data_IF_495380521977
#
_entry.id   IF_495380521977
#
_cell.length_a   1.000
_cell.length_b   1.000
_cell.length_c   1.000
_cell.angle_alpha   90.00
_cell.angle_beta   90.00
_cell.angle_gamma   90.00
#
_symmetry.space_group_name_H-M   'P 1'
#
loop_
_entity.id
_entity.type
_entity.pdbx_description
1 polymer ?
#
# COMPACT_ATOMS: atom_id res chain seq x y z
N UNK A 1 9.17 12.43 -6.93
CA UNK A 1 8.36 12.42 -7.94
C UNK A 1 7.59 10.76 -8.35
N UNK A 2 6.63 10.82 -8.92
CA UNK A 2 6.02 8.90 -8.92
C UNK A 2 6.46 8.64 -10.90
N UNK A 3 7.01 7.38 -10.83
CA UNK A 3 7.61 6.92 -11.88
C UNK A 3 6.50 6.45 -12.94
N UNK A 4 7.05 6.30 -14.17
CA UNK A 4 5.70 6.13 -15.53
C UNK A 4 5.29 5.19 -14.95
N UNK A 5 3.58 5.09 -15.42
CA UNK A 5 3.04 3.91 -15.65
C UNK A 5 2.83 2.64 -16.15
N UNK A 6 3.37 1.37 -15.84
CA UNK A 6 3.78 0.73 -16.60
C UNK A 6 3.17 -0.31 -16.96
N UNK A 7 1.73 -0.49 -16.70
CA UNK A 7 0.81 -1.50 -16.76
C UNK A 7 -0.59 -0.82 -17.13
N UNK A 8 -1.82 -1.19 -17.51
CA UNK A 8 -2.78 -0.39 -17.72
C UNK A 8 -3.90 -1.66 -17.70
N UNK A 9 -5.45 -1.52 -17.14
CA UNK A 9 -5.96 -2.75 -16.97
C UNK A 9 -7.26 -1.88 -16.87
N UNK A 10 -8.65 -2.92 -17.72
CA UNK A 10 -9.86 -2.49 -17.08
C UNK A 10 -10.31 -3.16 -16.17
N UNK A 11 -11.23 -2.76 -15.26
CA UNK A 11 -11.33 -3.91 -13.56
C UNK A 11 -12.75 -3.28 -13.71
N UNK A 12 -13.98 -4.25 -14.35
CA UNK A 12 -15.42 -4.49 -14.09
C UNK A 12 -15.52 -4.79 -12.78
N UNK A 13 -16.45 -4.20 -12.41
CA UNK A 13 -17.16 -4.41 -10.92
C UNK A 13 -18.84 -4.22 -10.85
N UNK A 14 -19.42 -4.69 -10.14
CA UNK A 14 -20.75 -4.66 -9.16
C UNK A 14 -20.95 -3.70 -8.37
N UNK A 15 -21.70 -2.78 -8.31
CA UNK A 15 -22.04 -1.85 -7.20
C UNK A 15 -22.46 -2.59 -6.13
N UNK A 16 -22.37 -2.20 -4.92
CA UNK A 16 -23.23 -2.53 -3.43
C UNK A 16 -23.46 -1.92 -2.63
N UNK A 17 -24.85 -2.51 -1.93
CA UNK A 17 -25.28 -1.20 -1.36
C UNK A 17 -24.03 0.00 -0.98
N UNK A 18 -22.94 -0.10 -0.39
CA UNK A 18 -22.38 1.03 0.42
C UNK A 18 -21.33 1.24 -0.25
N UNK A 19 -21.41 0.57 -1.51
CA UNK A 19 -19.77 1.25 -2.24
C UNK A 19 -20.29 2.17 -3.30
N UNK A 20 -20.83 3.12 -2.71
CA UNK A 20 -20.82 4.44 -3.45
C UNK A 20 -20.01 5.00 -3.30
N UNK A 21 -19.61 5.60 -4.38
CA UNK A 21 -18.97 6.41 -4.53
C UNK A 21 -18.06 8.00 -4.06
N UNK A 22 -17.31 7.84 -3.07
CA UNK A 22 -17.46 9.24 -2.40
C UNK A 22 -15.53 9.75 -2.46
N UNK A 23 -15.56 10.54 -1.74
CA UNK A 23 -14.24 11.76 -2.39
C UNK A 23 -13.37 11.26 -0.77
N UNK A 24 -13.46 10.26 -0.10
CA UNK A 24 -13.02 9.65 1.11
C UNK A 24 -11.59 9.21 0.71
N UNK A 25 -10.51 8.78 1.18
CA UNK A 25 -9.54 8.07 0.83
C UNK A 25 -9.64 6.56 1.46
N UNK A 26 -10.41 6.76 2.76
CA UNK A 26 -10.54 5.15 3.28
C UNK A 26 -12.02 5.03 2.28
N UNK A 27 -12.58 5.60 2.05
CA UNK A 27 -13.50 4.79 0.74
C UNK A 27 -13.03 4.04 -0.45
N UNK A 28 -12.06 4.81 -1.24
CA UNK A 28 -11.05 4.38 -2.04
C UNK A 28 -10.51 3.31 -1.71
N UNK A 29 -9.65 3.14 -0.49
CA UNK A 29 -9.26 1.59 0.04
C UNK A 29 -10.47 0.31 0.17
N UNK A 30 -11.64 0.68 0.57
CA UNK A 30 -12.53 0.07 0.94
C UNK A 30 -13.19 -0.62 0.05
N UNK A 31 -13.36 0.34 -1.37
CA UNK A 31 -13.38 -0.33 -2.52
C UNK A 31 -12.50 -1.18 -2.90
N UNK A 32 -11.35 -0.68 -3.26
CA UNK A 32 -10.38 -1.42 -3.90
C UNK A 32 -9.87 -2.84 -3.17
N UNK A 33 -10.24 -3.09 -2.01
CA UNK A 33 -10.17 -4.11 -1.18
C UNK A 33 -11.32 -5.19 -1.45
N UNK A 34 -12.50 -5.04 -1.29
CA UNK A 34 -13.74 -5.38 -1.64
C UNK A 34 -13.80 -5.94 -3.21
N UNK A 35 -13.17 -5.37 -3.98
CA UNK A 35 -13.17 -5.36 -5.16
C UNK A 35 -11.77 -6.71 -6.22
N UNK A 36 -11.11 -6.65 -5.04
CA UNK A 36 -9.84 -7.61 -4.96
C UNK A 36 -8.78 -6.95 -5.93
N UNK A 37 -8.82 -5.32 -6.19
CA UNK A 37 -7.52 -4.41 -6.68
C UNK A 37 -6.47 -4.37 -5.93
N UNK A 38 -6.55 -4.71 -4.88
CA UNK A 38 -5.68 -4.30 -4.03
C UNK A 38 -4.63 -5.47 -3.98
N UNK A 39 -5.25 -6.73 -4.35
CA UNK A 39 -4.74 -8.30 -4.33
C UNK A 39 -3.76 -8.71 -5.48
N UNK A 40 -5.02 -8.04 -6.56
CA UNK A 40 -3.99 -7.96 -7.75
C UNK A 40 -2.76 -7.42 -8.00
N UNK A 41 -3.35 -6.42 -7.22
CA UNK A 41 -1.34 -5.38 -7.81
C UNK A 41 -0.62 -6.07 -6.94
N UNK A 42 -0.49 -6.49 -5.75
CA UNK A 42 0.14 -6.91 -4.88
C UNK A 42 1.07 -8.41 -5.06
N UNK A 43 -0.07 -9.07 -5.33
CA UNK A 43 -0.15 -11.01 -5.62
C UNK A 43 -0.28 -11.35 -6.83
N UNK A 44 -1.01 -11.03 -7.52
CA UNK A 44 -1.33 -11.27 -8.84
C UNK A 44 -2.54 -11.77 -8.96
N UNK A 45 -3.00 -11.82 -10.03
CA UNK A 45 -4.64 -12.05 -10.39
C UNK A 45 -4.99 -13.80 -10.23
N UNK A 46 -3.95 -14.50 -10.44
CA UNK A 46 -4.27 -16.11 -10.52
C UNK A 46 -4.34 -16.88 -9.05
N UNK A 47 -4.48 -16.02 -8.31
CA UNK A 47 -4.58 -16.65 -6.67
C UNK A 47 -6.05 -16.43 -6.52
N UNK A 48 -6.61 -18.02 -6.43
CA UNK A 48 -7.60 -17.75 -6.21
C UNK A 48 -7.60 -17.80 -4.17
N UNK A 49 -7.85 -16.99 -3.89
CA UNK A 49 -7.70 -16.78 -2.11
C UNK A 49 -8.87 -17.47 -1.71
N UNK A 50 -10.15 -17.68 -2.28
CA UNK A 50 -11.57 -17.76 -1.65
C UNK A 50 -11.36 -19.61 -1.28
N UNK A 51 -10.16 -20.10 -2.07
CA UNK A 51 -9.95 -21.47 -2.29
C UNK A 51 -9.43 -22.14 -1.01
N UNK A 52 -8.65 -20.86 -0.12
CA UNK A 52 -7.37 -21.11 0.60
C UNK A 52 -8.18 -21.42 1.91
N UNK A 53 -7.53 -22.59 2.83
CA UNK A 53 -7.86 -22.25 4.30
C UNK A 53 -7.96 -20.49 4.80
N UNK A 54 -8.60 -20.58 5.48
CA UNK A 54 -8.99 -19.55 6.39
C UNK A 54 -7.84 -18.88 6.94
N UNK A 55 -6.67 -19.66 7.86
CA UNK A 55 -5.74 -19.00 8.38
C UNK A 55 -4.12 -18.63 7.18
N UNK A 56 -4.81 -19.11 5.77
CA UNK A 56 -3.79 -18.72 5.03
C UNK A 56 -4.44 -17.90 3.70
N UNK A 57 -5.56 -17.67 3.86
CA UNK A 57 -6.00 -16.72 2.99
C UNK A 57 -5.30 -14.94 3.41
N UNK A 58 -5.38 -13.83 2.59
CA UNK A 58 -4.67 -12.82 2.57
C UNK A 58 -5.70 -11.70 3.66
N UNK A 59 -5.07 -11.40 4.21
CA UNK A 59 -5.35 -10.88 5.43
C UNK A 59 -5.28 -9.19 5.40
N UNK A 60 -6.52 -8.65 5.87
CA UNK A 60 -6.56 -7.05 6.05
C UNK A 60 -6.71 -6.36 6.92
N UNK A 61 -5.95 -5.08 7.26
CA UNK A 61 -6.20 -4.67 8.76
C UNK A 61 -6.26 -3.59 8.47
N UNK A 62 -7.36 -2.80 8.96
CA UNK A 62 -7.95 -1.24 8.77
C UNK A 62 -7.22 -0.38 9.54
N UNK A 63 -6.70 0.97 8.77
CA UNK A 63 -6.27 1.85 9.60
C UNK A 63 -6.11 1.86 11.20
N UNK A 64 -4.84 2.58 11.47
CA UNK A 64 -4.56 2.28 12.99
C UNK A 64 -3.13 3.10 13.26
N UNK A 65 -3.53 3.65 14.26
CA UNK A 65 -2.30 4.83 14.82
C UNK A 65 -1.31 3.98 15.86
N UNK A 66 -0.36 4.90 15.92
CA UNK A 66 0.66 4.55 16.63
C UNK A 66 1.96 5.52 16.84
N UNK A 67 3.01 5.38 17.76
CA UNK A 67 3.47 6.26 18.32
C UNK A 67 5.13 4.99 18.80
N UNK A 68 6.17 5.25 18.42
CA UNK A 68 7.31 4.37 18.19
C UNK A 68 8.94 5.45 18.04
N UNK A 69 9.70 5.09 18.31
CA UNK A 69 10.82 5.50 17.99
C UNK A 69 11.49 5.03 17.03
N UNK A 70 11.50 5.65 15.86
CA UNK A 70 12.56 5.46 14.47
C UNK A 70 14.08 5.86 15.00
N UNK A 71 14.76 5.03 14.65
CA UNK A 71 16.34 4.94 14.46
C UNK A 71 16.30 4.60 12.46
N UNK A 72 17.26 5.65 12.21
CA UNK A 72 17.58 5.15 10.53
C UNK A 72 18.64 5.93 10.01
N UNK A 73 19.04 5.84 8.83
CA UNK A 73 20.43 7.16 8.40
C UNK A 73 19.47 7.88 6.99
N UNK A 74 19.63 8.64 6.82
CA UNK A 74 20.21 9.50 5.50
C UNK A 74 21.00 9.96 5.36
N UNK A 75 21.61 10.04 4.21
CA UNK A 75 23.25 10.59 3.56
C UNK A 75 24.10 10.91 4.63
N UNK A 76 24.07 9.09 5.56
CA UNK A 76 25.34 9.08 6.25
C UNK A 76 25.03 10.00 7.45
N UNK A 77 24.15 10.40 7.82
CA UNK A 77 23.54 10.88 8.83
C UNK A 77 22.94 10.16 9.84
N UNK A 78 23.09 9.95 11.52
CA UNK A 78 21.97 9.25 12.26
C UNK A 78 20.61 9.94 12.15
N UNK A 79 19.40 9.50 11.92
CA UNK A 79 18.52 10.13 12.55
C UNK A 79 17.59 9.30 12.96
N UNK A 80 17.15 10.01 14.85
CA UNK A 80 16.38 9.28 15.66
C UNK A 80 14.84 10.15 15.62
N UNK A 81 14.13 9.44 15.14
CA UNK A 81 12.75 9.96 15.05
C UNK A 81 12.12 9.72 16.80
N UNK A 82 12.04 10.27 17.63
CA UNK A 82 11.34 10.19 18.84
C UNK A 82 9.92 10.33 18.85
N UNK A 83 9.38 9.36 19.29
CA UNK A 83 7.64 9.19 19.27
C UNK A 83 6.95 9.59 18.16
N UNK A 84 7.60 9.44 17.25
CA UNK A 84 7.30 9.18 16.04
C UNK A 84 5.96 8.89 15.96
N UNK A 85 4.37 9.80 15.31
CA UNK A 85 3.05 9.04 14.85
C UNK A 85 3.55 8.69 13.54
N UNK A 86 2.83 7.33 13.69
CA UNK A 86 2.81 6.68 12.48
C UNK A 86 0.89 5.96 12.46
N UNK A 87 0.73 6.52 10.96
CA UNK A 87 -0.30 6.40 10.39
C UNK A 87 -0.24 5.78 9.52
N UNK A 88 -1.35 4.18 9.26
CA UNK A 88 -1.48 3.57 8.14
C UNK A 88 -2.42 3.08 7.74
N UNK A 89 -2.24 3.41 6.29
CA UNK A 89 -4.52 3.21 5.97
C UNK A 89 -5.24 2.07 5.93
N UNK A 90 -3.81 1.43 5.16
CA UNK A 90 -5.00 -0.27 5.16
C UNK A 90 -3.14 -1.14 5.07
N UNK A 91 -3.46 -2.03 5.63
CA UNK A 91 -2.11 -3.09 5.30
C UNK A 91 -2.94 -4.54 4.91
N UNK A 92 -2.05 -5.02 3.69
CA UNK A 92 -2.27 -6.49 3.31
C UNK A 92 -1.56 -7.48 3.68
N UNK A 93 -1.53 -8.37 4.80
CA UNK A 93 -0.55 -9.90 4.83
C UNK A 93 -1.43 -10.78 4.08
N UNK A 94 -0.38 -11.57 3.25
CA UNK A 94 -0.46 -12.52 2.90
C UNK A 94 1.02 -13.57 2.42
N UNK A 95 1.22 -15.10 2.69
CA UNK A 95 2.23 -15.39 2.62
C UNK A 95 3.54 -14.57 2.91
N UNK A 96 3.46 -13.70 4.40
CA UNK A 96 4.83 -13.17 4.94
C UNK A 96 4.91 -11.85 4.25
N UNK A 97 4.37 -11.89 3.66
CA UNK A 97 4.59 -10.27 2.87
C UNK A 97 3.53 -9.58 3.11
N UNK A 98 4.09 -8.57 3.69
CA UNK A 98 3.18 -7.25 4.64
C UNK A 98 3.20 -6.10 3.03
N UNK A 99 1.76 -5.54 2.87
CA UNK A 99 2.00 -5.01 2.27
C UNK A 99 1.38 -3.29 2.70
N UNK A 100 1.54 -2.10 2.87
CA UNK A 100 0.93 -1.23 3.19
C UNK A 100 0.59 -0.24 2.11
N UNK A 101 -0.47 0.38 2.34
CA UNK A 101 -1.17 1.49 1.42
C UNK A 101 -1.29 2.71 2.17
N UNK A 102 -0.87 3.64 1.01
CA UNK A 102 -1.14 5.06 1.70
C UNK A 102 -1.95 5.67 0.75
N UNK A 103 -3.43 6.13 0.16
CA UNK A 103 -4.71 6.63 -0.49
C UNK A 103 -4.35 8.15 -0.54
N UNK A 104 -4.67 8.30 -1.60
CA UNK A 104 -4.37 9.92 -2.12
C UNK A 104 -5.49 10.30 -3.04
N UNK A 105 -6.51 10.96 -2.90
CA UNK A 105 -7.06 12.00 -4.17
C UNK A 105 -6.43 13.10 -4.88
N UNK A 106 -7.50 12.80 -6.87
CA UNK A 106 -6.14 13.71 -7.03
C UNK A 106 -5.16 13.09 -7.98
N UNK A 107 -4.66 14.38 -9.14
CA UNK A 107 -3.28 14.10 -9.42
C UNK A 107 -2.42 15.02 -8.43
N UNK A 108 -1.50 14.13 -8.10
CA UNK A 108 0.04 14.28 -7.36
C UNK A 108 1.20 13.84 -8.12
N UNK A 109 2.39 14.89 -8.21
CA UNK A 109 3.28 14.98 -8.80
C UNK A 109 3.95 14.41 -8.23
N UNK A 110 4.44 14.21 -6.78
CA UNK A 110 5.10 13.85 -5.63
C UNK A 110 4.77 13.59 -4.41
N UNK A 111 5.52 12.41 -3.79
CA UNK A 111 4.65 11.54 -2.82
C UNK A 111 5.56 11.82 -1.85
N UNK A 112 4.94 12.14 -0.13
CA UNK A 112 5.92 12.30 1.10
C UNK A 112 6.34 10.35 1.32
N UNK A 113 7.69 10.67 1.21
CA UNK A 113 8.20 9.13 1.46
C UNK A 113 7.91 9.03 2.86
N UNK A 114 8.34 9.63 3.98
CA UNK A 114 8.13 9.32 5.24
C UNK A 114 6.72 8.41 5.64
N UNK A 115 5.52 8.91 4.78
CA UNK A 115 4.25 8.21 4.49
C UNK A 115 4.25 7.18 4.18
N UNK A 116 5.36 6.51 3.21
CA UNK A 116 5.28 5.03 3.22
C UNK A 116 6.57 4.50 3.87
N UNK A 117 7.80 5.25 4.65
CA UNK A 117 9.04 4.73 5.26
C UNK A 117 8.83 4.59 6.59
N UNK A 118 7.90 5.58 7.29
CA UNK A 118 7.41 5.06 8.68
C UNK A 118 7.06 3.99 8.90
N UNK A 119 6.04 3.34 8.30
CA UNK A 119 5.24 2.24 8.61
C UNK A 119 6.05 1.24 8.13
N UNK A 120 7.08 1.19 6.98
CA UNK A 120 8.16 0.61 6.53
C UNK A 120 8.69 -0.26 8.04
N UNK A 121 9.14 1.17 8.58
CA UNK A 121 10.59 0.89 9.45
C UNK A 121 9.80 0.13 10.93
N UNK A 122 8.18 0.54 10.90
CA UNK A 122 7.17 0.33 12.06
C UNK A 122 7.19 -1.49 12.13
N UNK A 123 6.97 -2.06 10.60
CA UNK A 123 7.04 -3.24 10.52
C UNK A 123 8.45 -4.10 10.29
N UNK A 124 9.16 -3.09 9.72
CA UNK A 124 10.61 -4.54 9.98
C UNK A 124 11.60 -4.10 11.15
N UNK A 125 10.88 -3.05 11.99
CA UNK A 125 12.03 -3.28 13.36
C UNK A 125 10.64 -4.19 14.32
N UNK A 126 9.93 -4.53 14.10
CA UNK A 126 9.16 -5.67 14.84
C UNK A 126 9.38 -7.02 15.06
N UNK A 127 10.36 -7.37 14.20
CA UNK A 127 10.49 -8.50 14.06
C UNK A 127 9.77 -9.74 14.11
N UNK A 128 9.10 -9.50 13.48
CA UNK A 128 8.34 -10.37 12.93
C UNK A 128 8.82 -11.33 11.31
N UNK A 129 8.78 -12.52 11.29
CA UNK A 129 9.14 -13.23 10.52
C UNK A 129 8.78 -13.03 8.90
N UNK A 130 8.78 -12.12 8.45
CA UNK A 130 8.23 -11.21 7.32
C UNK A 130 9.72 -11.46 5.74
N UNK A 131 8.93 -12.27 4.70
CA UNK A 131 9.70 -11.90 4.01
C UNK A 131 9.93 -11.05 3.30
N UNK A 132 8.72 -10.07 3.26
CA UNK A 132 9.00 -8.57 2.18
C UNK A 132 7.84 -7.87 3.07
N UNK A 133 8.61 -6.52 2.67
CA UNK A 133 7.18 -5.24 3.05
C UNK A 133 7.81 -4.59 2.10
N UNK A 134 5.72 -4.06 1.44
CA UNK A 134 6.00 -3.48 0.54
C UNK A 134 5.45 -2.30 0.18
N UNK A 135 5.78 -1.27 -0.02
CA UNK A 135 4.88 0.24 0.26
C UNK A 135 4.28 0.35 -0.94
N UNK A 136 3.04 0.95 -1.14
CA UNK A 136 1.99 1.45 -1.68
C UNK A 136 1.18 2.62 -1.79
N UNK A 137 1.71 3.26 -2.89
CA UNK A 137 0.64 4.34 -3.09
C UNK A 137 -0.45 4.89 -4.04
N UNK A 138 -1.28 4.61 -3.74
CA UNK A 138 -2.93 4.64 -4.79
C UNK A 138 -3.13 6.09 -5.22
N UNK A 139 -3.30 6.42 -6.08
CA UNK A 139 -3.49 7.80 -6.52
C UNK A 139 -5.28 7.56 -7.09
N UNK A 140 -6.09 8.08 -6.90
CA UNK A 140 -7.41 7.98 -7.49
C UNK A 140 -7.83 9.61 -7.81
N UNK A 141 -8.04 9.45 -9.62
CA UNK A 141 -8.72 10.30 -10.74
C UNK A 141 -9.61 9.71 -11.15
N UNK A 142 -11.01 10.54 -10.52
CA UNK A 142 -12.54 10.05 -11.26
C UNK A 142 -12.71 8.78 -11.47
N UNK A 143 -12.16 7.82 -12.21
CA UNK A 143 -12.32 6.03 -12.53
C UNK A 143 -11.47 5.11 -12.49
N UNK A 144 -10.33 6.18 -12.41
CA UNK A 144 -9.15 5.63 -12.36
C UNK A 144 -8.20 5.63 -11.07
N UNK A 145 -7.85 4.47 -10.97
CA UNK A 145 -6.96 3.61 -9.86
C UNK A 145 -5.63 3.76 -9.97
N UNK A 146 -4.47 4.41 -9.79
CA UNK A 146 -2.94 4.44 -10.12
C UNK A 146 -2.13 3.82 -8.78
N UNK A 147 -1.68 2.78 -8.68
CA UNK A 147 -0.76 2.19 -8.16
C UNK A 147 0.51 2.35 -8.31
N UNK A 148 1.34 2.36 -6.93
CA UNK A 148 3.22 2.55 -7.13
C UNK A 148 3.47 1.60 -6.40
N UNK A 149 4.25 0.96 -6.44
CA UNK A 149 4.75 -0.03 -5.26
C UNK A 149 6.47 0.38 -4.87
N UNK A 150 6.79 0.67 -3.91
CA UNK A 150 7.88 0.77 -3.24
C UNK A 150 8.96 -0.19 -2.25
N UNK A 151 9.87 -0.39 -2.26
CA UNK A 151 10.49 -1.49 -0.96
C UNK A 151 11.98 -0.24 -1.04
N UNK A 152 12.52 -0.88 0.41
CA UNK A 152 13.48 -0.11 0.63
C UNK A 152 14.49 -1.34 1.27
N UNK A 153 15.87 -1.35 -0.09
CA UNK A 153 16.95 -2.23 -0.22
C UNK A 153 17.63 -2.48 0.55
N UNK A 154 17.78 -1.25 1.57
CA UNK A 154 18.84 -1.30 2.74
C UNK A 154 17.63 -0.53 3.67
N UNK A 155 16.96 -1.36 4.55
CA UNK A 155 16.04 -0.99 5.69
C UNK A 155 15.96 -0.02 6.29
N UNK A 156 17.35 0.13 6.81
CA UNK A 156 17.78 1.37 8.07
C UNK A 156 18.38 2.55 6.90
N UNK A 157 18.14 2.72 5.59
CA UNK A 157 18.57 3.98 4.90
C UNK A 157 17.36 4.15 4.17
N UNK A 158 16.85 5.71 4.45
CA UNK A 158 15.83 6.33 4.02
C UNK A 158 15.55 6.15 2.33
N UNK A 159 17.69 6.78 1.96
CA UNK A 159 17.80 6.54 0.79
C UNK A 159 17.93 5.88 -0.22
N UNK A 160 17.55 4.28 0.07
CA UNK A 160 17.56 2.92 -0.46
C UNK A 160 16.30 2.49 -1.37
N UNK A 161 15.82 3.74 -1.13
CA UNK A 161 14.10 3.69 -1.80
C UNK A 161 14.50 2.82 -3.16
N UNK A 162 13.70 1.94 -3.26
CA UNK A 162 13.26 1.33 -4.88
C UNK A 162 12.10 1.40 -5.42
N UNK A 163 12.07 1.63 -6.70
CA UNK A 163 10.60 1.34 -7.19
C UNK A 163 10.67 -0.15 -7.87
N UNK A 164 9.49 -0.85 -7.52
CA UNK A 164 8.93 -2.05 -7.95
C UNK A 164 8.14 -2.19 -8.94
N UNK A 165 7.20 -1.72 -9.46
CA UNK A 165 6.19 -1.67 -10.54
C UNK A 165 5.11 -0.31 -9.91
N UNK A 166 4.44 -0.35 -11.27
CA UNK A 166 3.22 0.72 -11.07
C UNK A 166 2.09 -0.22 -12.16
N UNK A 167 0.75 0.31 -11.55
CA UNK A 167 0.07 -0.13 -12.47
C UNK A 167 -1.76 0.81 -12.33
N UNK A 168 -2.19 0.99 -13.50
CA UNK A 168 -3.37 1.54 -13.57
C UNK A 168 -4.58 0.96 -13.79
N UNK A 169 -5.58 0.85 -13.24
CA UNK A 169 -6.98 0.33 -13.10
C UNK A 169 -8.02 1.53 -13.63
N UNK A 170 -8.57 1.36 -14.65
CA UNK A 170 -9.28 2.06 -14.94
C UNK A 170 -11.01 1.26 -14.84
N UNK A 171 -11.58 1.80 -13.88
CA UNK A 171 -12.95 0.82 -13.08
C UNK A 171 -14.10 1.54 -13.94
N UNK A 172 -14.71 -0.14 -14.27
CA UNK A 172 -16.17 -0.05 -15.36
C UNK A 172 -16.94 -0.33 -13.94
N UNK A 173 -18.21 0.19 -13.96
CA UNK A 173 -19.03 -0.46 -13.26
C UNK A 173 -20.25 -0.96 -14.42
N UNK A 174 -20.44 -2.09 -13.67
CA UNK A 174 -21.27 -3.24 -14.81
C UNK A 174 -23.22 -3.16 -14.18
#
# INVERSE_FOLDING_TARGET
TFEPIQERTEWAYKKSLLNEYNDSESNILSVANNQRILHDFVFGRDLEFENLPIQKRPKTYFPHRTKTTLRYSFENEQIIALNQQIEIDLTLEFNAVVAIFEAKNGTLKDFNIYQIYHPFLYYYSSNLPLQNIICCYLLRNENSLKFFAYTFEKPLQLDSIKFLKSKEYILRKD
#
